data_IF_376931691202
#
_entry.id   IF_376931691202
#
_cell.length_a   1.000
_cell.length_b   1.000
_cell.length_c   1.000
_cell.angle_alpha   90.00
_cell.angle_beta   90.00
_cell.angle_gamma   90.00
#
_symmetry.space_group_name_H-M   'P 1'
#
loop_
_entity.id
_entity.type
_entity.pdbx_description
1 polymer ?
#
# COMPACT_ATOMS: atom_id res chain seq x y z
N UNK A 1 11.05 -13.23 -1.93
CA UNK A 1 9.63 -13.13 -0.59
C UNK A 1 9.22 -11.71 -0.19
N UNK A 2 10.14 -11.41 1.00
CA UNK A 2 10.26 -9.70 1.32
C UNK A 2 10.02 -8.84 0.53
N UNK A 3 10.88 -8.82 -0.70
CA UNK A 3 10.76 -7.82 -1.76
C UNK A 3 9.16 -7.70 -2.31
N UNK A 4 8.52 -8.84 -2.59
CA UNK A 4 7.10 -8.90 -3.24
C UNK A 4 6.10 -8.30 -1.72
N UNK A 5 6.31 -8.25 -1.18
CA UNK A 5 5.17 -7.81 0.36
C UNK A 5 5.74 -6.49 0.28
N UNK A 6 6.81 -5.85 0.21
CA UNK A 6 7.30 -4.71 -0.28
C UNK A 6 6.50 -3.82 -1.04
N UNK A 7 6.94 -4.15 -2.20
CA UNK A 7 6.24 -4.22 -3.10
C UNK A 7 4.60 -3.80 -3.43
N UNK A 8 4.13 -4.62 -2.71
CA UNK A 8 2.55 -4.64 -2.61
C UNK A 8 1.96 -3.86 -1.39
N UNK A 9 2.72 -3.66 -0.17
CA UNK A 9 2.41 -2.91 0.54
C UNK A 9 2.58 -1.19 0.27
N UNK A 10 4.03 -1.07 -0.89
CA UNK A 10 4.44 0.18 -1.20
C UNK A 10 3.39 0.98 -2.27
N UNK A 11 2.17 0.14 -2.78
CA UNK A 11 0.94 0.37 -3.32
C UNK A 11 0.27 0.93 -2.54
N UNK A 12 -0.16 -0.23 -1.50
CA UNK A 12 -1.63 -0.07 -0.69
C UNK A 12 -1.43 0.80 0.35
N UNK A 13 -0.26 1.57 0.62
CA UNK A 13 0.39 2.64 1.81
C UNK A 13 1.22 3.60 1.18
N UNK A 14 0.57 4.34 -0.08
CA UNK A 14 1.52 5.43 -0.62
C UNK A 14 2.36 6.68 -0.41
N UNK A 15 1.78 7.07 1.17
CA UNK A 15 2.29 7.56 2.14
C UNK A 15 3.44 7.13 2.62
N UNK A 16 3.65 5.90 2.65
CA UNK A 16 4.87 4.96 3.69
C UNK A 16 5.74 4.77 2.91
N UNK A 17 5.61 4.87 1.57
CA UNK A 17 6.96 4.90 0.73
C UNK A 17 8.09 4.68 1.05
N UNK A 18 8.11 6.15 1.46
CA UNK A 18 9.52 6.53 1.92
C UNK A 18 9.89 5.24 2.71
N UNK A 19 9.49 5.00 3.73
CA UNK A 19 9.51 3.84 4.97
C UNK A 19 9.86 2.31 3.74
N UNK A 20 9.14 2.40 3.28
CA UNK A 20 9.10 1.12 2.31
C UNK A 20 10.51 1.11 1.44
N UNK A 21 11.19 2.13 0.89
CA UNK A 21 12.08 2.27 -0.20
C UNK A 21 13.50 2.43 1.08
N UNK A 22 13.29 2.84 2.20
CA UNK A 22 14.69 2.43 3.59
C UNK A 22 14.75 0.93 3.30
N UNK A 23 13.47 0.14 3.89
CA UNK A 23 13.29 -1.11 3.85
C UNK A 23 14.16 -1.72 3.14
N UNK A 24 13.39 -1.52 1.98
CA UNK A 24 13.94 -2.22 0.95
C UNK A 24 15.28 -1.82 0.42
N UNK A 25 16.55 -0.83 0.43
CA UNK A 25 17.82 -0.87 0.51
C UNK A 25 18.10 -1.56 1.55
N UNK A 26 17.64 -1.31 2.64
CA UNK A 26 18.45 -2.44 3.61
C UNK A 26 18.84 -3.76 3.36
N UNK A 27 17.54 -4.53 3.13
CA UNK A 27 17.46 -6.10 2.71
C UNK A 27 18.06 -5.99 1.43
N UNK A 28 18.43 -5.12 0.58
CA UNK A 28 19.48 -5.14 -0.37
C UNK A 28 20.48 -5.53 -0.08
N UNK A 29 21.22 -4.34 0.72
CA UNK A 29 22.30 -4.41 1.04
C UNK A 29 22.77 -5.55 1.79
N UNK A 30 21.89 -5.67 2.82
CA UNK A 30 22.51 -7.00 3.55
C UNK A 30 22.42 -8.29 3.05
N UNK A 31 21.66 -8.70 1.79
CA UNK A 31 21.44 -9.72 0.72
C UNK A 31 22.55 -10.13 -0.45
N UNK A 32 23.36 -8.62 -0.72
CA UNK A 32 23.78 -8.33 -1.98
C UNK A 32 22.68 -8.60 -3.08
N UNK A 33 21.29 -8.24 -2.83
CA UNK A 33 20.55 -9.05 -3.97
C UNK A 33 19.55 -7.84 -4.00
N UNK A 34 19.22 -7.72 -5.28
CA UNK A 34 18.46 -6.85 -5.66
C UNK A 34 17.86 -6.53 -7.23
N UNK A 35 16.26 -7.05 -6.96
CA UNK A 35 15.63 -7.14 -7.95
C UNK A 35 14.38 -5.46 -8.09
N UNK A 36 14.09 -5.21 -9.48
CA UNK A 36 13.46 -3.91 -9.59
C UNK A 36 12.16 -4.47 -9.66
N UNK A 37 11.33 -3.59 -7.79
CA UNK A 37 10.12 -3.58 -7.76
C UNK A 37 9.06 -3.51 -9.09
N UNK A 38 8.13 -3.98 -8.99
CA UNK A 38 6.72 -3.51 -9.34
C UNK A 38 6.45 -2.27 -9.90
N UNK A 39 5.81 -1.58 -8.17
CA UNK A 39 5.87 -0.56 -8.25
C UNK A 39 6.84 0.54 -8.90
N UNK A 40 6.36 1.50 -9.56
CA UNK A 40 7.07 2.44 -10.24
C UNK A 40 7.40 3.70 -9.10
N UNK A 41 6.40 4.05 -8.47
CA UNK A 41 7.46 4.87 -7.75
C UNK A 41 8.50 4.31 -6.46
N UNK A 42 8.17 3.28 -5.92
CA UNK A 42 9.55 2.91 -5.20
C UNK A 42 10.55 2.36 -6.03
N UNK A 43 10.69 2.16 -7.52
CA UNK A 43 11.38 1.49 -8.23
C UNK A 43 12.52 3.17 -8.35
N UNK A 44 11.87 4.02 -8.57
CA UNK A 44 12.31 5.10 -9.26
C UNK A 44 13.25 6.04 -7.59
N UNK A 45 12.64 5.95 -6.66
CA UNK A 45 12.68 6.42 -5.45
C UNK A 45 14.17 5.38 -4.96
N UNK A 46 14.05 4.49 -5.56
CA UNK A 46 15.53 3.31 -5.25
C UNK A 46 16.53 3.75 -6.34
N UNK A 47 16.25 3.90 -7.28
CA UNK A 47 17.09 4.55 -8.25
C UNK A 47 17.60 5.54 -8.35
N UNK A 48 16.88 6.33 -7.87
CA UNK A 48 17.55 8.05 -7.28
C UNK A 48 18.53 7.87 -6.21
N UNK A 49 18.47 6.47 -5.30
CA UNK A 49 19.10 6.02 -4.20
C UNK A 49 20.36 5.20 -4.62
N UNK A 50 20.59 5.23 -6.40
CA UNK A 50 21.50 4.99 -6.45
C UNK A 50 21.83 3.25 -6.87
N UNK A 51 20.33 2.91 -6.85
CA UNK A 51 20.12 1.22 -7.59
C UNK A 51 19.71 1.31 -9.28
N UNK A 52 20.68 0.70 -9.97
CA UNK A 52 20.50 0.26 -11.36
C UNK A 52 20.22 -0.89 -11.68
N UNK A 53 18.80 -0.65 -12.49
CA UNK A 53 17.54 -1.95 -12.76
C UNK A 53 18.06 -1.69 -14.60
N UNK A 54 18.05 -3.10 -14.99
CA UNK A 54 18.46 -3.06 -16.07
C UNK A 54 17.05 -2.37 -17.24
N UNK A 55 17.17 -1.93 -18.54
CA UNK A 55 16.65 -0.91 -18.89
C UNK A 55 15.55 0.66 -18.00
N UNK A 56 16.16 0.39 -17.25
CA UNK A 56 15.36 1.20 -16.47
C UNK A 56 16.35 2.81 -15.99
N UNK A 57 15.70 4.17 -16.40
CA UNK A 57 16.14 5.55 -16.11
C UNK A 57 14.94 6.18 -15.72
N UNK A 58 15.01 6.85 -14.79
CA UNK A 58 14.35 7.92 -14.36
C UNK A 58 14.56 9.65 -13.95
N UNK A 59 14.20 10.69 -14.29
CA UNK A 59 14.18 11.80 -14.42
C UNK A 59 13.41 12.22 -13.19
N UNK A 60 12.42 12.01 -12.87
CA UNK A 60 11.22 12.21 -11.69
C UNK A 60 12.37 12.97 -10.42
N UNK A 61 11.87 14.24 -9.54
CA UNK A 61 12.52 14.40 -8.16
C UNK A 61 11.68 13.53 -7.63
N UNK A 62 12.70 13.22 -6.39
CA UNK A 62 12.02 12.77 -5.17
C UNK A 62 10.93 13.10 -4.42
N UNK A 63 11.08 14.47 -4.37
CA UNK A 63 9.78 15.33 -3.65
C UNK A 63 8.65 15.00 -4.64
N UNK A 64 8.46 15.08 -6.08
CA UNK A 64 6.86 14.26 -6.92
C UNK A 64 6.44 13.40 -6.34
N UNK A 65 7.50 12.27 -6.37
CA UNK A 65 7.49 10.85 -6.17
C UNK A 65 7.13 10.62 -4.69
N UNK A 66 7.23 11.67 -3.71
CA UNK A 66 6.91 11.50 -2.33
C UNK A 66 5.49 11.97 -2.07
N UNK A 67 4.93 12.77 -2.57
CA UNK A 67 3.53 13.68 -2.28
C UNK A 67 2.64 13.01 -3.45
N UNK A 68 1.76 12.52 -2.87
CA UNK A 68 0.76 11.73 -3.02
C UNK A 68 -0.16 12.45 -4.52
N UNK A 69 0.00 13.63 -4.54
CA UNK A 69 -0.77 14.56 -5.15
C UNK A 69 0.09 16.20 -5.37
N UNK A 70 -0.30 16.84 -6.46
CA UNK A 70 0.13 18.47 -6.32
C UNK A 70 0.69 18.89 -5.56
N UNK A 71 1.80 19.63 -5.15
CA UNK A 71 1.77 20.65 -4.08
C UNK A 71 0.91 22.01 -4.34
N UNK A 72 0.51 22.26 -5.99
CA UNK A 72 -0.74 23.13 -6.15
C UNK A 72 -1.88 22.77 -5.87
N UNK A 73 -2.16 21.35 -5.64
CA UNK A 73 -3.80 20.89 -5.46
C UNK A 73 -4.27 21.28 -4.16
N UNK A 74 -5.75 21.46 -4.12
CA UNK A 74 -6.01 21.19 -2.70
C UNK A 74 -6.37 19.59 -2.22
N UNK A 75 -6.05 18.81 -3.10
CA UNK A 75 -5.89 17.15 -2.54
C UNK A 75 -5.02 16.90 -1.33
N UNK A 76 -3.23 17.75 -1.94
CA UNK A 76 -2.59 17.92 -1.30
C UNK A 76 -2.28 17.90 0.22
N UNK A 77 -2.74 19.08 0.18
CA UNK A 77 -3.10 19.65 1.51
C UNK A 77 -4.24 18.75 2.28
N UNK A 78 -4.85 17.93 1.65
CA UNK A 78 -6.36 17.47 2.20
C UNK A 78 -5.26 15.94 2.66
N UNK A 79 -4.65 15.76 1.97
CA UNK A 79 -4.55 13.98 1.94
C UNK A 79 -3.08 14.07 3.84
N UNK A 80 -2.96 15.48 3.69
CA UNK A 80 -2.04 15.83 4.46
C UNK A 80 -2.33 15.91 5.90
N UNK A 81 -3.40 16.47 5.63
CA UNK A 81 -4.26 16.73 7.10
C UNK A 81 -3.60 18.31 6.96
N UNK A 82 -3.60 19.02 6.23
CA UNK A 82 -3.03 20.35 6.46
C UNK A 82 -4.28 21.60 6.29
N UNK A 83 -4.91 21.25 7.05
CA UNK A 83 -6.37 22.26 7.29
C UNK A 83 -6.44 23.64 7.22
N UNK A 84 -5.50 24.55 7.66
CA UNK A 84 -5.24 26.01 8.25
C UNK A 84 -4.67 26.22 6.28
N UNK A 85 -3.94 25.90 6.07
CA UNK A 85 -3.25 25.70 4.86
C UNK A 85 -4.05 26.05 3.35
N UNK A 86 -5.29 24.64 3.91
CA UNK A 86 -6.11 24.40 2.62
C UNK A 86 -7.11 25.91 2.48
N UNK A 87 -7.48 25.98 3.76
CA UNK A 87 -8.80 27.43 3.83
C UNK A 87 -7.71 28.61 3.52
N UNK A 88 -6.76 28.53 3.76
CA UNK A 88 -5.57 30.03 3.00
C UNK A 88 -5.35 30.04 1.53
N UNK A 89 -5.21 29.03 0.88
CA UNK A 89 -4.85 28.82 -0.54
C UNK A 89 -5.84 28.62 -1.26
N UNK A 90 -7.28 27.64 -1.18
CA UNK A 90 -8.36 27.58 -1.78
C UNK A 90 -9.51 27.95 -1.06
N UNK A 91 -9.59 29.22 -0.28
CA UNK A 91 -10.89 29.60 0.25
C UNK A 91 -12.33 29.64 -0.50
N UNK A 92 -12.58 29.57 -1.72
CA UNK A 92 -13.22 29.11 -2.72
C UNK A 92 -13.35 27.36 -3.19
N UNK A 93 -12.59 26.95 -2.68
CA UNK A 93 -13.08 25.07 -3.11
C UNK A 93 -13.89 25.28 -2.91
N UNK A 94 -14.51 24.19 -3.96
CA UNK A 94 -15.86 23.43 -4.45
C UNK A 94 -15.40 22.10 -3.64
N UNK A 95 -16.56 21.95 -2.52
CA UNK A 95 -16.18 21.12 -2.02
C UNK A 95 -17.46 19.74 -2.60
N UNK A 96 -17.94 19.54 -3.84
CA UNK A 96 -18.68 18.80 -4.22
C UNK A 96 -18.21 18.02 -5.72
N UNK A 97 -17.30 19.10 -5.84
CA UNK A 97 -16.99 18.67 -7.24
C UNK A 97 -15.64 17.96 -7.19
N UNK A 98 -15.53 16.81 -7.83
CA UNK A 98 -14.79 15.59 -8.14
C UNK A 98 -13.15 16.27 -8.91
N UNK A 99 -12.20 16.01 -8.54
CA UNK A 99 -11.42 17.08 -8.91
C UNK A 99 -10.44 15.63 -9.41
N UNK A 100 -9.79 16.03 -11.11
CA UNK A 100 -9.18 15.06 -11.36
C UNK A 100 -7.87 15.13 -10.81
N UNK A 101 -7.59 13.88 -10.15
CA UNK A 101 -6.09 13.50 -10.01
C UNK A 101 -5.52 13.57 -11.29
N UNK A 102 -6.00 14.65 -12.80
CA UNK A 102 -4.65 14.27 -13.96
C UNK A 102 -3.63 15.10 -13.70
N UNK A 103 -2.59 15.71 -12.22
CA UNK A 103 -1.85 16.04 -12.16
C UNK A 103 -0.76 15.21 -11.81
N UNK A 104 -0.79 14.50 -12.86
CA UNK A 104 0.35 13.57 -12.88
C UNK A 104 0.81 14.58 -13.82
N UNK A 105 2.21 15.18 -13.40
CA UNK A 105 3.00 16.21 -14.35
C UNK A 105 2.73 15.41 -16.01
N UNK A 106 2.01 16.53 -16.94
CA UNK A 106 2.11 16.34 -18.82
C UNK A 106 3.26 15.52 -19.28
N UNK A 107 4.69 16.31 -18.57
CA UNK A 107 5.74 16.14 -18.86
C UNK A 107 6.01 14.15 -18.54
N UNK A 108 5.59 13.41 -17.25
CA UNK A 108 5.61 12.29 -16.83
C UNK A 108 5.24 11.21 -17.75
N UNK A 109 3.72 11.59 -18.39
CA UNK A 109 3.44 10.54 -19.03
C UNK A 109 3.67 10.83 -20.76
N UNK A 110 4.20 11.73 -21.16
CA UNK A 110 5.11 12.19 -21.95
C UNK A 110 6.59 10.94 -22.21
N UNK A 111 7.31 11.17 -21.07
CA UNK A 111 8.36 11.25 -21.11
C UNK A 111 8.79 9.41 -20.36
N UNK A 112 7.18 8.82 -19.85
CA UNK A 112 7.38 7.23 -19.81
C UNK A 112 5.96 7.00 -20.18
N UNK A 113 6.14 6.77 -21.95
CA UNK A 113 4.19 6.23 -22.21
C UNK A 113 3.96 4.52 -22.14
N UNK A 114 5.25 3.83 -21.18
CA UNK A 114 4.37 2.59 -20.72
C UNK A 114 4.48 2.46 -18.99
N UNK A 115 4.75 3.66 -19.01
CA UNK A 115 4.06 3.96 -17.05
C UNK A 115 2.72 3.57 -16.99
N UNK A 116 2.46 2.63 -16.11
CA UNK A 116 1.09 2.51 -16.23
C UNK A 116 0.30 2.69 -14.84
N UNK A 117 0.84 3.59 -14.95
CA UNK A 117 -0.02 4.99 -13.45
C UNK A 117 -1.54 5.30 -14.23
N UNK A 118 -1.97 4.20 -14.65
CA UNK A 118 -3.40 4.68 -14.87
C UNK A 118 -4.14 3.61 -14.18
N UNK A 119 -3.21 2.83 -13.02
CA UNK A 119 -3.73 2.64 -11.70
C UNK A 119 -5.38 3.39 -10.52
N UNK A 120 -5.35 4.50 -11.06
CA UNK A 120 -6.07 5.31 -10.43
C UNK A 120 -6.35 6.68 -10.94
N UNK A 121 -6.68 7.31 -11.54
CA UNK A 121 -7.30 8.36 -12.47
C UNK A 121 -9.18 8.26 -11.82
N UNK A 122 -8.88 8.02 -10.28
CA UNK A 122 -9.98 8.18 -10.00
C UNK A 122 -10.10 9.73 -9.63
N UNK A 123 -11.29 10.49 -10.51
CA UNK A 123 -11.76 11.27 -9.64
C UNK A 123 -12.28 10.93 -8.58
N UNK A 124 -12.09 12.39 -7.52
CA UNK A 124 -12.32 12.01 -5.75
C UNK A 124 -12.93 13.33 -5.37
N UNK A 125 -13.81 13.56 -4.64
CA UNK A 125 -14.30 14.68 -3.80
C UNK A 125 -12.90 15.34 -2.67
N UNK A 126 -13.02 15.98 -2.44
CA UNK A 126 -12.06 16.67 -1.32
C UNK A 126 -12.59 15.91 -0.27
N UNK A 127 -13.85 15.50 0.61
CA UNK A 127 -14.22 14.98 1.70
C UNK A 127 -14.07 13.93 1.53
N UNK A 128 -14.13 13.04 0.21
CA UNK A 128 -13.54 11.45 -0.12
C UNK A 128 -11.87 11.35 -0.04
N UNK A 129 -11.18 12.51 -0.47
CA UNK A 129 -9.51 12.12 -0.30
C UNK A 129 -9.16 12.22 1.74
N UNK A 130 -10.20 13.40 2.31
CA UNK A 130 -10.48 13.44 3.64
C UNK A 130 -10.16 12.21 3.90
N UNK A 131 -11.32 11.69 3.78
CA UNK A 131 -12.22 10.18 4.63
C UNK A 131 -10.72 9.11 4.02
N UNK A 132 -10.57 9.10 2.50
CA UNK A 132 -9.41 7.56 2.36
C UNK A 132 -8.20 8.00 2.90
N UNK A 133 -7.76 9.29 3.48
CA UNK A 133 -6.33 8.94 3.96
C UNK A 133 -6.02 9.35 5.36
N UNK A 134 -7.37 8.93 6.35
CA UNK A 134 -7.73 9.42 7.36
C UNK A 134 -7.24 10.60 7.83
N UNK A 135 -7.67 12.17 7.40
CA UNK A 135 -7.25 13.23 7.43
C UNK A 135 -8.46 13.64 8.32
N UNK A 136 -8.24 13.45 9.48
CA UNK A 136 -9.38 14.25 10.08
C UNK A 136 -9.63 15.81 10.45
N UNK A 137 -8.83 16.45 10.77
CA UNK A 137 -9.39 17.80 10.75
C UNK A 137 -9.93 18.56 9.37
N UNK A 138 -9.05 18.22 8.07
CA UNK A 138 -9.74 18.21 6.79
C UNK A 138 -10.76 17.95 6.63
N UNK A 139 -11.47 16.14 6.72
CA UNK A 139 -13.06 16.36 6.89
C UNK A 139 -13.77 16.70 7.78
N UNK A 140 -13.49 17.14 9.11
CA UNK A 140 -14.49 17.89 9.79
C UNK A 140 -14.72 19.01 9.27
N UNK A 141 -13.68 20.12 8.93
CA UNK A 141 -13.58 21.52 8.29
C UNK A 141 -14.70 21.18 6.87
N UNK A 142 -14.57 20.36 5.87
CA UNK A 142 -15.34 19.79 4.72
C UNK A 142 -16.59 19.42 4.97
N UNK A 143 -17.13 18.43 5.90
CA UNK A 143 -18.27 18.28 6.44
C UNK A 143 -19.08 19.18 7.24
N UNK A 144 -18.35 20.36 7.75
CA UNK A 144 -18.99 21.52 8.10
C UNK A 144 -19.56 22.40 7.01
N UNK A 145 -18.61 22.59 5.82
CA UNK A 145 -19.34 23.27 4.80
C UNK A 145 -20.03 22.76 3.97
N UNK A 146 -20.63 21.21 4.47
CA UNK A 146 -21.93 21.16 3.82
C UNK A 146 -21.82 19.61 2.78
N UNK A 147 -20.34 19.25 2.85
CA UNK A 147 -19.91 18.42 1.78
C UNK A 147 -20.64 17.16 2.10
N UNK A 148 -21.23 16.27 1.06
CA UNK A 148 -21.98 15.08 1.42
C UNK A 148 -20.91 14.01 0.89
N UNK A 149 -21.08 12.34 1.12
CA UNK A 149 -20.41 11.42 1.31
C UNK A 149 -21.13 10.91 -0.34
N UNK A 150 -20.44 10.07 -1.04
CA UNK A 150 -20.33 9.63 -2.36
C UNK A 150 -20.58 8.24 -1.92
N UNK A 151 -20.72 7.65 -2.96
CA UNK A 151 -21.26 5.93 -2.96
C UNK A 151 -19.37 5.23 -2.40
N UNK A 152 -18.19 6.17 -2.92
CA UNK A 152 -17.19 5.26 -2.42
C UNK A 152 -16.89 5.37 -0.61
N UNK A 153 -17.04 6.60 -0.51
CA UNK A 153 -17.12 7.06 0.89
C UNK A 153 -16.58 5.89 2.24
N UNK A 154 -17.54 4.79 1.60
CA UNK A 154 -17.64 3.81 2.77
C UNK A 154 -16.19 3.26 2.75
N UNK A 155 -15.78 2.36 1.46
CA UNK A 155 -14.51 1.79 0.94
C UNK A 155 -13.73 2.30 1.30
N UNK A 156 -13.76 3.97 1.19
CA UNK A 156 -12.37 4.68 1.43
C UNK A 156 -12.24 4.95 2.78
N UNK A 157 -13.56 5.11 3.35
CA UNK A 157 -13.14 4.82 5.32
C UNK A 157 -12.55 3.91 6.08
N UNK A 158 -12.47 2.53 5.05
CA UNK A 158 -11.96 1.16 5.54
C UNK A 158 -10.78 1.45 4.90
N UNK A 159 -10.37 1.63 3.63
CA UNK A 159 -8.99 1.85 3.31
C UNK A 159 -8.33 3.13 4.14
N UNK A 160 -8.82 4.02 4.49
CA UNK A 160 -7.99 5.10 5.47
C UNK A 160 -7.79 5.02 6.60
N UNK A 161 -8.58 3.46 7.67
CA UNK A 161 -8.20 3.37 8.78
C UNK A 161 -8.34 4.13 10.24
N UNK A 162 -9.09 5.43 9.26
CA UNK A 162 -9.15 6.68 10.92
C UNK A 162 -10.28 6.11 11.52
N UNK A 163 -10.19 5.53 12.62
CA UNK A 163 -11.64 4.94 13.52
C UNK A 163 -12.42 6.55 13.82
N UNK A 164 -12.20 7.65 13.72
CA UNK A 164 -13.13 8.60 14.47
C UNK A 164 -13.76 8.69 13.03
N UNK A 165 -13.18 9.14 12.22
CA UNK A 165 -13.88 9.34 10.37
C UNK A 165 -14.85 7.85 10.24
N UNK A 166 -14.48 6.75 10.47
CA UNK A 166 -15.33 5.94 10.52
C UNK A 166 -16.79 5.76 11.25
N UNK A 167 -16.14 5.82 12.54
CA UNK A 167 -17.22 6.15 13.44
C UNK A 167 -18.13 6.90 13.33
N UNK A 168 -17.77 8.26 13.22
CA UNK A 168 -18.55 9.31 12.28
C UNK A 168 -19.51 9.06 10.95
N UNK A 169 -19.09 8.58 10.82
CA UNK A 169 -19.35 7.88 9.42
C UNK A 169 -20.82 7.05 9.76
N UNK A 170 -21.28 6.29 10.57
CA UNK A 170 -21.83 5.34 11.36
C UNK A 170 -22.55 6.12 11.41
N UNK A 171 -22.46 7.25 12.71
CA UNK A 171 -23.18 7.66 13.60
C UNK A 171 -23.90 8.88 12.52
N UNK A 172 -23.56 9.19 11.14
CA UNK A 172 -24.31 10.08 10.12
C UNK A 172 -25.50 8.99 9.66
N UNK A 173 -25.48 7.83 9.87
CA UNK A 173 -26.25 6.56 9.26
C UNK A 173 -25.54 6.22 7.48
N UNK A 174 -24.23 6.02 8.02
CA UNK A 174 -23.42 4.87 6.53
C UNK A 174 -23.98 3.56 7.11
N UNK A 175 -24.08 2.51 6.18
CA UNK A 175 -23.98 1.43 5.97
C UNK A 175 -22.48 0.43 5.53
N UNK A 176 -21.86 -0.03 6.35
CA UNK A 176 -20.86 -0.65 6.23
C UNK A 176 -20.79 -2.00 5.58
N UNK A 177 -22.35 -2.30 5.34
CA UNK A 177 -22.05 -3.96 5.17
C UNK A 177 -21.37 -4.40 3.68
N UNK A 178 -20.91 -5.70 3.83
CA UNK A 178 -19.87 -6.58 2.97
C UNK A 178 -18.64 -5.69 2.98
N UNK A 179 -18.02 -5.01 4.00
CA UNK A 179 -16.87 -4.40 4.20
C UNK A 179 -15.60 -4.66 4.55
N UNK A 180 -16.06 -6.27 5.42
CA UNK A 180 -14.99 -6.89 6.12
C UNK A 180 -13.74 -7.15 5.44
N UNK A 181 -14.03 -7.53 4.55
CA UNK A 181 -12.50 -8.39 3.26
C UNK A 181 -11.39 -7.24 3.18
N UNK A 182 -12.18 -5.56 2.65
CA UNK A 182 -11.56 -4.77 2.73
C UNK A 182 -11.22 -4.19 3.74
N UNK A 183 -11.56 -4.41 5.10
CA UNK A 183 -10.69 -3.97 6.44
C UNK A 183 -9.83 -4.52 6.38
N UNK A 184 -9.85 -6.00 6.14
CA UNK A 184 -8.70 -6.63 6.17
C UNK A 184 -7.72 -6.74 4.92
N UNK A 185 -7.84 -6.43 4.51
CA UNK A 185 -6.89 -6.13 3.25
C UNK A 185 -6.10 -5.50 3.37
N UNK A 186 -6.72 -3.73 3.79
CA UNK A 186 -5.98 -2.80 4.40
C UNK A 186 -5.38 -3.28 5.77
N UNK A 187 -5.45 -4.41 6.26
CA UNK A 187 -4.73 -4.31 7.67
C UNK A 187 -5.19 -3.98 8.89
N UNK A 188 -6.68 -3.14 8.23
CA UNK A 188 -7.69 -2.45 9.93
C UNK A 188 -7.98 -3.06 10.43
N UNK A 189 -7.28 -3.93 11.79
CA UNK A 189 -7.92 -4.89 12.82
C UNK A 189 -9.00 -4.19 13.33
N UNK A 190 -8.51 -2.93 13.92
CA UNK A 190 -9.27 -2.67 15.15
C UNK A 190 -11.19 -2.20 14.12
N UNK A 191 -10.91 -1.93 13.03
CA UNK A 191 -12.42 -1.78 12.20
C UNK A 191 -12.90 -3.46 11.54
N UNK A 192 -11.68 -4.22 11.50
CA UNK A 192 -12.53 -5.47 11.28
C UNK A 192 -12.94 -6.12 12.25
N UNK A 193 -12.54 -5.89 13.42
CA UNK A 193 -13.18 -6.78 15.02
C UNK A 193 -14.55 -5.79 15.18
N UNK A 194 -14.21 -4.43 14.92
CA UNK A 194 -16.10 -3.70 14.52
C UNK A 194 -16.89 -4.41 13.82
N UNK A 195 -16.45 -4.36 12.41
CA UNK A 195 -17.32 -4.66 11.48
C UNK A 195 -17.76 -6.33 11.75
N UNK A 196 -17.08 -7.00 12.44
CA UNK A 196 -17.30 -8.62 13.06
C UNK A 196 -18.14 -8.48 13.75
N UNK A 197 -18.31 -7.59 14.83
CA UNK A 197 -18.84 -8.00 16.28
C UNK A 197 -19.86 -7.18 16.49
N UNK A 198 -20.51 -6.09 15.37
CA UNK A 198 -21.71 -5.20 15.66
C UNK A 198 -22.27 -5.32 14.59
N UNK A 199 -21.31 -5.72 13.23
CA UNK A 199 -22.50 -6.14 12.25
C UNK A 199 -22.69 -8.01 11.67
N UNK A 200 -22.20 -8.45 12.51
CA UNK A 200 -22.30 -9.76 12.10
C UNK A 200 -21.28 -10.49 10.97
N UNK A 201 -20.28 -9.59 10.92
CA UNK A 201 -19.66 -10.13 9.08
C UNK A 201 -18.57 -10.92 9.56
N UNK A 202 -18.69 -12.00 8.63
CA UNK A 202 -17.35 -13.20 8.56
C UNK A 202 -16.45 -13.30 7.15
N UNK A 203 -15.53 -13.63 7.43
CA UNK A 203 -14.64 -13.97 5.89
C UNK A 203 -14.86 -14.69 5.50
N UNK A 204 -14.69 -14.24 3.57
CA UNK A 204 -15.07 -15.16 2.97
C UNK A 204 -13.86 -16.31 2.65
N UNK A 205 -13.05 -16.05 3.28
CA UNK A 205 -11.83 -17.62 3.30
C UNK A 205 -10.18 -17.73 3.60
N UNK A 206 -9.86 -18.49 4.33
CA UNK A 206 -8.64 -18.75 4.78
C UNK A 206 -7.93 -18.20 3.72
N UNK A 207 -7.79 -18.53 2.83
CA UNK A 207 -6.98 -18.14 1.56
C UNK A 207 -6.36 -16.88 1.23
N UNK A 208 -8.01 -15.98 1.11
CA UNK A 208 -8.00 -14.26 1.14
C UNK A 208 -6.96 -14.04 2.32
N UNK A 209 -7.13 -14.55 3.69
CA UNK A 209 -6.64 -14.12 4.62
C UNK A 209 -5.24 -14.14 4.76
N UNK A 210 -4.53 -15.26 4.45
CA UNK A 210 -3.32 -15.29 4.34
C UNK A 210 -2.40 -14.89 2.62
N UNK A 211 -3.06 -14.46 1.97
CA UNK A 211 -3.01 -13.43 1.09
C UNK A 211 -2.26 -11.95 1.22
N UNK A 212 -3.03 -11.51 2.26
CA UNK A 212 -3.14 -10.40 2.64
C UNK A 212 -2.63 -10.09 3.86
N UNK A 213 -1.89 -11.29 3.54
CA UNK A 213 -0.64 -11.08 5.62
C UNK A 213 -1.49 -11.35 6.62
N UNK A 214 -3.07 -11.97 6.82
CA UNK A 214 -3.43 -11.51 8.59
C UNK A 214 -3.54 -12.77 8.58
N UNK A 215 -2.34 -13.28 9.10
CA UNK A 215 -2.26 -14.63 10.08
C UNK A 215 -3.12 -14.99 10.91
N UNK A 216 -2.90 -13.75 12.01
CA UNK A 216 -4.08 -14.10 13.13
C UNK A 216 -5.43 -14.35 12.88
N UNK A 217 -6.15 -13.58 11.48
CA UNK A 217 -7.17 -14.01 11.49
C UNK A 217 -7.11 -15.24 10.53
N UNK A 218 -6.12 -16.04 9.60
CA UNK A 218 -6.22 -16.87 9.29
C UNK A 218 -5.87 -18.51 10.33
N UNK A 219 -5.34 -18.02 10.90
CA UNK A 219 -5.23 -18.64 12.41
C UNK A 219 -6.36 -18.93 12.99
N UNK A 220 -7.28 -18.04 13.22
CA UNK A 220 -8.56 -18.16 13.91
C UNK A 220 -9.29 -18.92 13.34
N UNK A 221 -9.61 -18.43 11.95
CA UNK A 221 -10.35 -19.66 11.11
C UNK A 221 -9.97 -20.87 11.03
N UNK A 222 -9.18 -21.21 11.04
CA UNK A 222 -7.86 -22.41 11.07
C UNK A 222 -8.81 -22.99 12.38
N UNK A 223 -8.35 -22.16 13.46
CA UNK A 223 -9.16 -23.19 14.96
C UNK A 223 -10.49 -23.19 14.69
N UNK A 224 -11.52 -22.12 13.93
CA UNK A 224 -12.75 -22.79 13.78
C UNK A 224 -13.19 -23.44 12.83
N UNK A 225 -11.84 -24.74 12.45
CA UNK A 225 -12.75 -25.78 10.77
C UNK A 225 -12.91 -24.66 9.74
N UNK A 226 -12.58 -23.93 9.24
CA UNK A 226 -12.91 -23.40 8.19
C UNK A 226 -12.02 -24.38 6.66
N UNK A 227 -12.71 -24.15 5.81
CA UNK A 227 -11.86 -25.51 5.15
C UNK A 227 -10.76 -25.06 4.52
N UNK A 228 -10.22 -26.03 4.68
CA UNK A 228 -8.72 -26.28 4.43
C UNK A 228 -8.04 -26.19 2.73
N UNK A 229 -9.13 -26.89 2.35
CA UNK A 229 -9.05 -27.21 0.52
C UNK A 229 -8.81 -25.81 -0.30
N UNK A 230 -9.33 -25.01 -0.04
CA UNK A 230 -9.52 -23.92 -0.51
C UNK A 230 -8.03 -23.05 -0.40
N UNK A 231 -7.63 -23.61 0.54
CA UNK A 231 -5.88 -23.25 1.13
C UNK A 231 -4.73 -23.51 0.56
N UNK A 232 -4.88 -24.88 0.06
CA UNK A 232 -4.27 -25.86 -0.44
C UNK A 232 -3.40 -25.65 -1.79
N UNK A 233 -4.02 -24.25 -2.58
CA UNK A 233 -3.41 -24.00 -3.26
C UNK A 233 -2.34 -23.31 -3.34
N UNK A 234 -2.53 -22.26 -2.08
CA UNK A 234 -1.94 -21.13 -1.86
C UNK A 234 -0.70 -21.37 -0.98
N UNK A 235 -1.25 -22.35 0.13
CA UNK A 235 0.27 -23.14 0.84
C UNK A 235 1.03 -23.52 0.08
N UNK A 236 0.52 -24.47 -0.92
CA UNK A 236 1.28 -25.58 -1.62
C UNK A 236 1.96 -24.13 -2.75
N UNK A 237 1.67 -23.02 -2.74
CA UNK A 237 2.79 -22.05 -3.47
C UNK A 237 3.94 -21.59 -2.75
N UNK A 238 3.18 -21.00 -1.36
CA UNK A 238 3.91 -20.23 -0.53
C UNK A 238 5.01 -21.78 0.20
N UNK A 239 4.91 -22.73 0.47
CA UNK A 239 5.87 -23.95 0.67
C UNK A 239 6.84 -24.14 -0.04
N UNK A 240 6.09 -24.03 -1.51
CA UNK A 240 6.91 -24.53 -2.69
C UNK A 240 8.53 -23.53 -2.65
N UNK A 241 7.85 -21.99 -2.48
CA UNK A 241 8.79 -21.16 -2.71
C UNK A 241 9.66 -20.82 -1.73
N UNK A 242 8.89 -20.92 -0.53
CA UNK A 242 10.06 -21.44 0.62
C UNK A 242 11.13 -22.22 0.82
N UNK A 243 10.71 -23.22 0.21
CA UNK A 243 11.57 -24.82 0.14
C UNK A 243 12.51 -24.69 -0.85
N UNK A 244 12.03 -24.28 -2.09
CA UNK A 244 13.10 -23.62 -3.08
C UNK A 244 14.17 -22.47 -2.85
N UNK A 245 13.76 -21.23 -2.01
CA UNK A 245 14.89 -20.56 -1.37
C UNK A 245 15.56 -21.36 -0.34
N UNK A 246 15.15 -22.19 0.47
CA UNK A 246 16.16 -22.75 1.16
C UNK A 246 17.24 -23.84 0.79
N UNK A 247 16.51 -23.95 -0.11
CA UNK A 247 17.64 -25.24 -1.19
C UNK A 247 18.67 -24.39 -1.97
N UNK A 248 18.15 -23.15 -2.31
CA UNK A 248 19.17 -22.14 -3.09
C UNK A 248 19.87 -21.84 -1.97
N UNK A 249 19.69 -21.38 -0.60
CA UNK A 249 20.41 -20.92 0.01
C UNK A 249 21.59 -22.00 0.32
N UNK A 250 21.42 -23.36 0.66
CA UNK A 250 22.26 -24.31 0.98
C UNK A 250 22.68 -24.63 -0.22
N UNK A 251 22.84 -24.67 -1.36
CA UNK A 251 23.45 -25.10 -2.56
C UNK A 251 24.68 -23.90 -2.53
N UNK A 252 24.53 -22.56 -2.44
CA UNK A 252 25.30 -21.06 -2.41
C UNK A 252 26.73 -21.78 -1.63
N UNK A 253 25.80 -21.92 0.32
CA UNK A 253 26.53 -22.27 1.10
C UNK A 253 27.81 -23.42 0.46
N UNK A 254 27.54 -24.54 0.02
CA UNK A 254 28.24 -25.74 -0.39
C UNK A 254 28.76 -25.02 -1.27
N UNK A 255 29.08 -24.60 -2.66
CA UNK A 255 29.56 -23.86 -3.46
C UNK A 255 30.54 -22.99 -2.48
N UNK A 256 30.42 -21.67 -1.62
CA UNK A 256 31.60 -21.19 -1.34
C UNK A 256 32.38 -22.01 -0.12
N UNK A 257 32.00 -22.77 0.74
CA UNK A 257 32.68 -23.86 1.15
C UNK A 257 33.60 -24.49 0.31
N UNK A 258 33.42 -25.01 -1.19
CA UNK A 258 33.71 -25.83 -1.66
C UNK A 258 35.25 -25.03 -2.43
N UNK A 259 34.78 -24.20 -2.62
CA UNK A 259 35.74 -22.54 -3.57
C UNK A 259 36.78 -22.54 -2.67
N UNK A 260 36.45 -22.30 -1.05
CA UNK A 260 37.74 -22.32 -0.07
C UNK A 260 38.40 -23.37 0.39
N UNK A 261 38.02 -24.54 0.21
CA UNK A 261 38.66 -25.75 0.07
C UNK A 261 39.30 -25.92 -1.10
N UNK A 262 39.25 -25.67 -2.66
CA UNK A 262 40.01 -25.15 -3.69
C UNK A 262 40.91 -24.32 -3.93
N UNK A 263 40.96 -23.50 -2.79
CA UNK A 263 41.70 -22.27 -3.20
C UNK A 263 43.15 -22.56 -2.59
N UNK A 264 44.55 -23.06 -3.96
CA UNK A 264 45.79 -23.32 -3.35
C UNK A 264 46.32 -22.37 -2.33
N UNK A 265 46.58 -23.70 -1.48
CA UNK A 265 47.90 -23.09 -0.37
C UNK A 265 48.96 -22.79 -0.94
N UNK A 266 49.05 -21.59 -1.09
CA UNK A 266 50.51 -20.63 -1.50
C UNK A 266 51.43 -21.20 -0.83
N UNK A 267 52.75 -22.30 -1.05
CA UNK A 267 53.44 -22.54 -0.72
C UNK A 267 54.97 -20.95 -0.94
N UNK A 268 54.73 -20.75 0.79
CA UNK A 268 55.68 -19.87 1.37
C UNK A 268 57.07 -20.76 1.70
#
# INVERSE_FOLDING_TARGET
MPFYLIDIFSEMRPKDIKLFTELYQNISNEFSYIVKPKNEKLAVLLYNRGFKFENFKSEIEEEEILNLYSTESPLFYIAWDKVDDLKRKFPNLDIDKEIDNKFIPHDLKNKFPNLDINHGINKITPLDCAIKYGSELCFNYLKNLGAYYTKKSEEYAIQGGNQNIFMQMIEDGKSFDKMLNIALDYQQHEISEYLKSNFGQTHNSIAESMYFGNYDVASYLLSNGADINDIYISIHFISIIVLLHFLYFIIIHYFIGFSLLLSPMNPH
#
